data_IF_269836925794
#
_entry.id   IF_269836925794
#
_cell.length_a   1.000
_cell.length_b   1.000
_cell.length_c   1.000
_cell.angle_alpha   90.00
_cell.angle_beta   90.00
_cell.angle_gamma   90.00
#
_symmetry.space_group_name_H-M   'P 1'
#
loop_
_entity.id
_entity.type
_entity.pdbx_description
1 polymer ?
#
# COMPACT_ATOMS: atom_id res chain seq x y z
N UNK A 1 43.29 22.45 49.00
CA UNK A 1 43.68 22.33 48.05
C UNK A 1 43.29 21.00 47.71
N UNK A 2 41.94 20.38 48.61
CA UNK A 2 40.68 19.11 48.28
C UNK A 2 39.47 19.24 48.04
N UNK A 3 39.27 20.60 47.96
CA UNK A 3 37.77 21.06 47.10
C UNK A 3 37.70 20.88 45.65
N UNK A 4 38.88 21.45 44.61
CA UNK A 4 38.89 21.63 43.48
C UNK A 4 39.04 20.18 42.79
N UNK A 5 39.09 19.37 43.51
CA UNK A 5 39.81 17.61 42.44
C UNK A 5 38.21 16.73 42.74
N UNK A 6 37.52 17.34 43.92
CA UNK A 6 36.59 16.61 43.94
C UNK A 6 34.83 17.37 42.92
N UNK A 7 35.05 18.67 42.23
CA UNK A 7 34.60 19.55 41.30
C UNK A 7 34.87 18.56 40.04
N UNK A 8 35.53 18.39 40.17
CA UNK A 8 36.11 17.64 38.22
C UNK A 8 35.68 16.41 38.27
N UNK A 9 36.00 15.35 39.03
CA UNK A 9 34.95 14.26 39.39
C UNK A 9 34.17 14.00 38.64
N UNK A 10 33.55 14.73 39.37
CA UNK A 10 31.40 14.95 39.09
C UNK A 10 30.91 15.72 37.58
N UNK A 11 31.77 16.20 37.54
CA UNK A 11 31.74 17.02 35.92
C UNK A 11 31.84 15.69 34.82
N UNK A 12 33.47 15.16 35.48
CA UNK A 12 33.37 14.25 34.10
C UNK A 12 32.57 12.87 34.36
N UNK A 13 31.74 12.93 35.48
CA UNK A 13 31.00 11.28 35.66
C UNK A 13 29.90 12.06 34.97
N UNK A 14 29.15 13.48 35.39
CA UNK A 14 28.35 13.72 34.47
C UNK A 14 28.15 13.80 32.74
N UNK A 15 29.36 14.23 32.33
CA UNK A 15 29.97 13.95 31.04
C UNK A 15 29.81 12.73 30.48
N UNK A 16 30.56 11.58 31.22
CA UNK A 16 30.30 10.20 30.83
C UNK A 16 28.37 9.28 30.49
N UNK A 17 27.86 9.64 31.45
CA UNK A 17 26.82 9.46 31.66
C UNK A 17 25.64 9.71 30.24
N UNK A 18 26.18 11.17 30.15
CA UNK A 18 25.41 12.02 28.84
C UNK A 18 25.71 11.14 27.35
N UNK A 19 27.28 11.00 27.57
CA UNK A 19 27.94 10.25 26.20
C UNK A 19 27.00 8.40 26.12
N UNK A 20 26.55 8.09 27.41
CA UNK A 20 26.42 6.57 27.21
C UNK A 20 25.02 6.28 26.41
N UNK A 21 24.08 7.65 26.52
CA UNK A 21 23.06 7.32 25.81
C UNK A 21 22.85 7.98 24.33
N UNK A 22 23.70 8.16 23.50
CA UNK A 22 23.74 8.05 22.20
C UNK A 22 24.48 6.62 21.64
N UNK A 23 23.60 5.68 21.63
CA UNK A 23 23.44 4.49 21.07
C UNK A 23 22.61 5.58 19.75
N UNK A 24 23.25 5.48 18.73
CA UNK A 24 22.64 5.65 17.79
C UNK A 24 21.67 4.60 17.04
N UNK A 25 20.55 4.51 17.22
CA UNK A 25 19.58 4.02 16.76
C UNK A 25 19.52 4.12 15.48
N UNK A 26 20.51 2.88 14.65
CA UNK A 26 20.62 3.11 13.41
C UNK A 26 19.50 2.94 12.04
N UNK A 27 19.56 4.23 11.23
CA UNK A 27 19.31 4.40 10.19
C UNK A 27 19.30 2.92 9.27
N UNK A 28 17.82 2.61 9.11
CA UNK A 28 18.20 1.32 8.13
C UNK A 28 17.41 2.01 6.99
N UNK A 29 18.74 2.04 6.29
CA UNK A 29 18.59 1.76 4.47
C UNK A 29 17.76 1.00 3.69
N UNK A 30 16.95 0.82 3.27
CA UNK A 30 15.80 -0.33 2.68
C UNK A 30 15.50 0.41 1.08
N UNK A 31 15.43 -0.65 0.00
CA UNK A 31 15.14 0.06 -1.02
C UNK A 31 14.71 -1.49 -2.17
N UNK A 32 14.26 -1.00 -3.22
CA UNK A 32 14.14 -2.31 -4.10
C UNK A 32 14.36 -1.86 -5.48
N UNK A 33 14.55 -2.63 -6.55
CA UNK A 33 15.07 -2.15 -7.95
C UNK A 33 14.23 -3.57 -8.70
N UNK A 34 13.07 -2.92 -9.10
CA UNK A 34 12.84 -3.84 -9.90
C UNK A 34 11.81 -2.94 -11.39
N UNK A 35 12.37 -4.21 -12.16
CA UNK A 35 12.58 -3.87 -13.70
C UNK A 35 11.90 -4.81 -14.30
N UNK A 36 11.18 -4.98 -15.58
CA UNK A 36 10.52 -5.75 -16.77
C UNK A 36 10.72 -5.09 -18.07
N UNK A 37 10.83 -5.93 -18.99
CA UNK A 37 10.03 -6.63 -20.31
C UNK A 37 9.24 -6.62 -20.43
N UNK A 38 8.86 -6.12 -20.82
CA UNK A 38 7.16 -6.36 -21.53
C UNK A 38 6.60 -6.68 -22.84
N UNK A 39 6.00 -7.16 -23.44
CA UNK A 39 5.15 -7.28 -24.48
C UNK A 39 3.55 -6.79 -24.04
N UNK A 40 3.08 -5.33 -24.84
CA UNK A 40 1.71 -5.09 -24.56
C UNK A 40 0.71 -5.36 -26.09
N UNK A 41 -0.28 -5.77 -25.76
CA UNK A 41 -1.20 -5.63 -26.73
C UNK A 41 -2.36 -5.11 -26.71
N UNK A 42 -2.78 -4.09 -27.52
CA UNK A 42 -4.29 -3.18 -27.25
C UNK A 42 -4.53 -3.36 -28.40
N UNK A 43 -5.87 -3.73 -28.30
CA UNK A 43 -6.88 -4.40 -29.57
C UNK A 43 -6.36 -5.48 -30.17
N UNK A 44 -6.33 -5.19 -31.22
CA UNK A 44 -5.87 -6.12 -32.56
C UNK A 44 -4.81 -5.63 -33.20
N UNK A 45 -4.57 -4.66 -32.98
CA UNK A 45 -3.27 -4.02 -34.03
C UNK A 45 -1.86 -3.39 -32.88
N UNK A 46 -1.90 -2.61 -31.95
CA UNK A 46 -1.14 -2.24 -30.99
C UNK A 46 -0.36 -3.12 -30.60
N UNK A 47 1.07 -3.47 -31.00
CA UNK A 47 2.00 -4.02 -30.23
C UNK A 47 2.93 -3.42 -29.74
N UNK A 48 3.37 -3.13 -28.55
CA UNK A 48 4.87 -2.71 -27.74
C UNK A 48 5.16 -2.91 -27.14
N UNK A 49 6.91 -3.58 -27.40
CA UNK A 49 7.46 -3.51 -26.13
C UNK A 49 8.80 -2.54 -25.45
N UNK A 50 7.75 -2.79 -24.16
CA UNK A 50 8.93 -1.75 -23.30
C UNK A 50 9.82 -2.36 -21.71
N UNK A 51 10.51 -1.62 -21.82
CA UNK A 51 11.50 -1.67 -20.29
C UNK A 51 10.41 -0.70 -19.45
N UNK A 52 10.06 -1.33 -18.49
CA UNK A 52 9.55 -0.56 -17.50
C UNK A 52 9.72 -1.14 -16.04
N UNK A 53 9.88 -0.10 -15.29
CA UNK A 53 9.92 0.19 -13.78
C UNK A 53 8.38 -0.16 -12.92
N UNK A 54 8.93 -0.80 -12.14
CA UNK A 54 7.65 -1.81 -11.15
C UNK A 54 7.73 -1.32 -9.78
N UNK A 55 7.53 0.02 -9.58
CA UNK A 55 7.92 0.67 -8.50
C UNK A 55 8.94 0.36 -7.60
N UNK A 56 10.70 0.59 -8.10
CA UNK A 56 11.62 0.78 -7.50
C UNK A 56 11.27 1.99 -6.48
N UNK A 57 12.24 1.97 -5.80
CA UNK A 57 12.11 2.67 -4.34
C UNK A 57 13.76 2.71 -3.85
N UNK A 58 13.66 3.56 -2.98
CA UNK A 58 14.78 3.96 -1.50
C UNK A 58 14.59 4.33 -0.57
N UNK A 59 14.42 4.07 0.49
CA UNK A 59 13.64 4.76 1.96
C UNK A 59 14.89 4.58 3.03
N UNK A 60 14.55 5.06 4.31
CA UNK A 60 15.61 4.83 5.08
C UNK A 60 14.10 5.22 6.52
N UNK A 61 14.07 5.12 7.59
CA UNK A 61 13.62 4.38 8.49
C UNK A 61 14.35 3.95 9.54
N UNK A 62 13.84 4.73 10.90
CA UNK A 62 14.09 4.34 12.23
C UNK A 62 13.52 4.57 13.34
N UNK A 63 13.84 3.92 14.31
CA UNK A 63 13.01 4.10 15.88
C UNK A 63 13.81 4.70 16.93
N UNK A 64 13.28 5.48 18.29
CA UNK A 64 14.29 5.81 18.71
C UNK A 64 13.56 5.81 20.59
N UNK A 65 14.16 4.58 21.30
CA UNK A 65 13.61 4.41 22.27
C UNK A 65 13.38 5.88 23.35
N UNK A 66 12.33 6.09 23.57
CA UNK A 66 11.78 6.98 24.28
C UNK A 66 11.60 6.79 26.22
N UNK A 67 12.05 5.10 26.73
CA UNK A 67 11.88 5.08 27.55
C UNK A 67 10.55 4.51 28.07
N UNK A 68 10.16 3.74 29.13
CA UNK A 68 8.83 3.71 29.78
C UNK A 68 7.68 2.38 28.70
N UNK A 69 8.60 1.82 27.41
CA UNK A 69 7.88 1.13 26.68
C UNK A 69 7.50 1.87 25.22
N UNK A 70 7.74 3.19 25.57
CA UNK A 70 7.30 4.35 24.28
C UNK A 70 8.81 4.48 23.36
N UNK A 71 8.73 4.72 22.09
CA UNK A 71 9.38 4.80 20.74
C UNK A 71 8.65 5.65 20.10
N UNK A 72 9.61 6.72 19.65
CA UNK A 72 9.23 7.83 18.53
C UNK A 72 9.82 6.31 17.32
N UNK A 73 9.21 7.02 16.01
CA UNK A 73 9.11 6.47 14.37
C UNK A 73 8.88 7.75 13.74
N UNK A 74 9.98 7.26 12.35
CA UNK A 74 10.07 7.97 11.67
C UNK A 74 10.50 7.28 10.23
N UNK A 75 10.27 7.46 8.69
CA UNK A 75 9.66 6.72 8.01
C UNK A 75 10.23 7.66 6.54
N UNK A 76 11.21 7.80 5.55
CA UNK A 76 10.92 8.89 4.36
C UNK A 76 11.41 7.53 3.34
N UNK A 77 10.37 7.63 2.13
CA UNK A 77 10.38 6.49 0.68
C UNK A 77 10.38 7.55 -0.08
N UNK A 78 11.77 7.36 -1.10
CA UNK A 78 11.38 8.15 -2.53
C UNK A 78 11.31 7.00 -3.59
N UNK A 79 10.02 7.24 -4.45
CA UNK A 79 9.50 6.33 -5.67
C UNK A 79 10.91 6.94 -6.85
N UNK A 80 11.72 5.62 -7.22
CA UNK A 80 12.19 5.69 -8.40
C UNK A 80 11.68 5.38 -9.41
N UNK A 81 12.34 5.81 -10.79
CA UNK A 81 11.29 5.26 -12.32
C UNK A 81 12.64 4.91 -12.78
N UNK A 82 12.90 3.27 -12.43
CA UNK A 82 14.57 2.79 -12.51
C UNK A 82 14.68 2.62 -14.16
N UNK A 83 13.95 2.82 -15.05
CA UNK A 83 14.23 2.54 -16.12
C UNK A 83 14.73 4.27 -16.99
N UNK A 84 13.92 5.43 -16.59
CA UNK A 84 14.35 6.45 -16.57
C UNK A 84 15.55 7.24 -15.85
N UNK A 85 15.61 7.05 -14.72
CA UNK A 85 16.90 7.68 -13.56
C UNK A 85 15.98 8.61 -13.36
N UNK A 86 14.62 8.65 -13.24
CA UNK A 86 13.76 9.87 -12.86
C UNK A 86 13.28 9.55 -11.27
N UNK A 87 13.47 10.32 -10.36
CA UNK A 87 12.07 10.65 -9.32
C UNK A 87 10.93 10.47 -9.43
N UNK A 88 10.21 10.04 -8.49
CA UNK A 88 8.57 9.69 -9.34
C UNK A 88 7.64 10.91 -8.69
N UNK A 89 6.36 11.18 -9.17
CA UNK A 89 5.60 12.15 -8.84
C UNK A 89 4.51 11.50 -8.19
N UNK A 90 4.47 12.08 -6.57
CA UNK A 90 5.39 12.72 -5.75
C UNK A 90 6.40 12.08 -5.23
N UNK A 91 7.61 12.85 -5.31
CA UNK A 91 8.76 12.24 -4.63
C UNK A 91 8.95 11.13 -3.59
N UNK A 92 8.57 11.38 -2.81
CA UNK A 92 7.85 10.69 -1.69
C UNK A 92 6.52 10.12 -1.50
N UNK A 93 7.18 9.16 -1.49
CA UNK A 93 6.29 7.87 -1.04
C UNK A 93 5.38 7.15 -0.02
N UNK A 94 6.34 7.81 0.88
CA UNK A 94 6.03 7.82 2.41
C UNK A 94 6.51 8.89 3.17
N UNK A 95 5.96 9.79 3.80
CA UNK A 95 6.96 10.57 4.56
C UNK A 95 6.49 10.17 6.16
N UNK A 96 6.72 10.06 7.32
CA UNK A 96 5.95 10.33 8.46
C UNK A 96 6.67 10.32 10.04
N UNK A 97 6.06 10.93 10.95
CA UNK A 97 6.60 10.79 12.03
C UNK A 97 5.41 10.01 13.00
N UNK A 98 6.16 9.76 14.03
CA UNK A 98 5.34 8.89 14.77
C UNK A 98 5.26 8.52 16.21
N UNK A 99 4.51 7.61 17.33
CA UNK A 99 4.65 7.42 18.33
C UNK A 99 4.21 5.77 18.29
N UNK A 100 4.86 4.94 19.28
CA UNK A 100 4.24 3.69 19.63
C UNK A 100 4.61 3.32 20.92
N UNK A 101 3.68 2.53 21.69
CA UNK A 101 3.75 2.41 23.16
C UNK A 101 2.53 0.83 23.35
N UNK A 102 2.49 0.42 24.21
CA UNK A 102 1.60 -0.66 25.07
C UNK A 102 -0.28 -0.05 24.19
N UNK A 103 -0.23 1.22 24.01
CA UNK A 103 -1.63 1.46 23.33
C UNK A 103 -1.72 1.46 21.73
N UNK A 104 -0.64 0.94 21.09
CA UNK A 104 -0.01 0.41 19.93
C UNK A 104 0.62 1.72 19.51
N UNK A 105 -0.09 2.05 17.90
CA UNK A 105 0.90 3.01 16.57
C UNK A 105 0.03 3.94 16.17
N UNK A 106 0.22 5.19 16.52
CA UNK A 106 -0.10 6.90 15.79
C UNK A 106 0.94 6.98 15.07
N UNK A 107 0.55 7.21 13.52
CA UNK A 107 1.70 8.41 12.90
C UNK A 107 0.95 9.04 11.85
N UNK A 108 1.46 10.69 11.88
CA UNK A 108 1.54 11.38 11.01
C UNK A 108 2.19 12.03 9.31
N UNK A 109 1.65 12.60 8.62
CA UNK A 109 2.68 12.46 7.30
C UNK A 109 2.02 12.04 6.19
N UNK A 110 2.70 11.86 5.33
CA UNK A 110 2.15 10.78 4.12
C UNK A 110 2.04 9.23 4.11
N UNK A 111 0.93 8.81 4.34
CA UNK A 111 1.10 6.92 5.35
C UNK A 111 0.53 6.59 4.21
N UNK A 112 1.71 5.38 3.84
CA UNK A 112 1.73 4.16 3.09
C UNK A 112 0.69 3.09 3.55
N UNK A 113 0.42 1.94 3.12
CA UNK A 113 -0.01 1.19 3.44
C UNK A 113 0.81 0.32 3.89
N UNK A 114 2.36 0.34 3.47
CA UNK A 114 3.09 -0.60 4.16
C UNK A 114 3.22 -0.10 5.87
N UNK A 115 3.11 1.34 6.50
CA UNK A 115 2.95 1.24 7.55
C UNK A 115 1.78 0.78 8.22
N UNK A 116 1.78 0.47 9.59
CA UNK A 116 0.39 -0.12 10.29
C UNK A 116 -0.55 1.03 10.34
N UNK A 117 -0.37 2.49 10.49
CA UNK A 117 -0.93 3.43 10.56
C UNK A 117 -1.62 3.79 8.89
N UNK A 118 -1.06 3.47 7.95
CA UNK A 118 -1.85 3.43 6.64
C UNK A 118 -3.27 3.31 6.41
N UNK A 119 -3.59 2.90 5.26
CA UNK A 119 -5.56 3.01 4.79
C UNK A 119 -5.45 1.23 4.92
N UNK A 120 -6.61 1.31 6.16
CA UNK A 120 -7.09 -0.21 6.51
C UNK A 120 -7.05 -0.63 5.05
N UNK A 121 -7.83 -0.05 4.20
CA UNK A 121 -8.85 -1.08 3.21
C UNK A 121 -7.66 -1.29 1.99
N UNK A 122 -6.21 -0.18 1.78
CA UNK A 122 -5.15 -0.75 0.87
C UNK A 122 -4.13 -1.93 1.95
N UNK A 123 -4.20 -1.57 2.96
CA UNK A 123 -4.01 -2.82 3.82
C UNK A 123 -4.10 -4.09 3.31
N UNK A 124 -5.34 -4.11 3.52
CA UNK A 124 -5.98 -5.60 3.83
C UNK A 124 -5.89 -6.23 1.95
N UNK A 125 -5.98 -5.05 1.09
CA UNK A 125 -5.74 -5.82 -0.34
C UNK A 125 -4.45 -6.46 -0.38
N UNK A 126 -2.85 -6.00 0.31
CA UNK A 126 -2.02 -6.26 0.63
C UNK A 126 -1.34 -7.44 1.60
N UNK A 127 -2.62 -7.48 2.12
CA UNK A 127 -2.09 -8.56 3.18
C UNK A 127 -3.16 -9.88 2.91
N UNK A 128 -3.91 -9.96 2.53
CA UNK A 128 -4.63 -10.83 2.18
C UNK A 128 -4.73 -11.40 1.06
N UNK A 129 -4.43 -10.86 0.35
CA UNK A 129 -3.66 -11.16 -1.51
C UNK A 129 -2.69 -10.79 -2.02
N UNK A 130 -2.49 -11.68 -3.44
CA UNK A 130 -0.80 -11.83 -3.89
C UNK A 130 -0.84 -10.94 -5.09
N UNK A 131 -0.23 -10.12 -5.32
CA UNK A 131 0.09 -9.64 -7.10
C UNK A 131 1.08 -10.31 -7.69
N UNK A 132 0.84 -10.03 -8.97
CA UNK A 132 2.46 -10.35 -9.95
C UNK A 132 2.92 -8.88 -9.36
N UNK A 133 4.12 -9.28 -8.76
CA UNK A 133 5.16 -8.23 -8.84
C UNK A 133 5.37 -7.02 -9.61
N UNK A 134 4.98 -7.93 -10.99
CA UNK A 134 5.17 -6.70 -12.42
C UNK A 134 3.73 -6.65 -12.74
N UNK A 135 2.63 -6.23 -12.09
CA UNK A 135 1.40 -5.89 -12.54
C UNK A 135 1.54 -4.82 -14.04
N UNK A 136 1.86 -5.13 -15.13
CA UNK A 136 1.82 -4.34 -16.27
C UNK A 136 1.05 -4.62 -17.13
N UNK A 137 -0.50 -4.57 -16.65
CA UNK A 137 -1.43 -4.31 -17.12
C UNK A 137 -1.49 -2.87 -17.77
N UNK A 138 -1.14 -2.56 -18.86
CA UNK A 138 -1.31 -1.38 -19.64
C UNK A 138 -2.69 -0.52 -19.25
N UNK A 139 -3.30 -0.95 -18.74
CA UNK A 139 -4.64 0.25 -18.62
C UNK A 139 -5.03 0.14 -16.90
N UNK A 140 -5.08 -0.86 -15.99
CA UNK A 140 -5.17 -0.91 -14.48
C UNK A 140 -3.85 -1.98 -14.00
N UNK A 141 -3.66 -1.31 -12.77
CA UNK A 141 -2.88 -2.05 -12.05
C UNK A 141 -3.73 -2.80 -10.68
N UNK A 142 -3.10 -3.94 -10.07
CA UNK A 142 -4.30 -4.67 -9.29
C UNK A 142 -5.00 -4.09 -8.44
N UNK A 143 -4.24 -3.02 -7.95
CA UNK A 143 -4.68 -2.16 -7.01
C UNK A 143 -5.58 -1.32 -7.19
N UNK A 144 -5.37 -0.51 -8.74
CA UNK A 144 -6.75 0.65 -9.67
C UNK A 144 -7.92 -0.30 -9.77
N UNK A 145 -7.62 -2.15 -9.51
CA UNK A 145 -9.75 -2.12 -9.80
C UNK A 145 -10.19 -2.50 -8.66
N UNK A 146 -9.39 -2.01 -7.40
CA UNK A 146 -10.12 -2.23 -6.33
C UNK A 146 -10.28 -0.52 -5.73
N UNK A 147 -10.00 0.36 -6.25
CA UNK A 147 -10.03 1.51 -6.22
C UNK A 147 -9.50 2.23 -4.43
N UNK A 148 -8.77 1.85 -4.15
CA UNK A 148 -8.12 1.30 -2.93
C UNK A 148 -6.81 2.69 -2.87
N UNK A 149 -7.31 3.87 -2.17
CA UNK A 149 -6.52 4.80 -1.87
C UNK A 149 -5.00 4.70 -0.92
N UNK A 150 -3.86 4.04 -1.72
CA UNK A 150 -2.70 3.68 -1.62
C UNK A 150 -1.95 4.45 -0.44
N UNK A 151 -2.01 5.89 -1.15
CA UNK A 151 -1.13 7.26 -0.03
C UNK A 151 -1.70 8.47 0.19
N UNK A 152 -2.10 8.97 0.98
CA UNK A 152 -2.27 9.96 1.21
C UNK A 152 -1.64 11.33 2.06
N UNK A 153 -1.43 12.26 1.56
CA UNK A 153 -0.99 13.40 2.60
C UNK A 153 -1.81 13.99 3.09
N UNK A 154 -1.10 14.48 4.28
CA UNK A 154 -2.04 15.60 5.39
C UNK A 154 -2.88 14.19 6.48
N UNK A 155 -2.34 13.01 6.46
CA UNK A 155 -2.93 12.29 7.43
C UNK A 155 -2.45 11.90 8.56
N UNK A 156 -3.30 11.29 9.12
CA UNK A 156 -3.05 11.05 10.92
C UNK A 156 -3.53 9.47 10.96
N UNK A 157 -3.15 8.51 11.33
CA UNK A 157 -3.10 7.40 11.63
C UNK A 157 -2.82 6.31 12.63
N UNK A 158 -3.64 5.75 12.70
CA UNK A 158 -3.47 4.77 14.20
C UNK A 158 -4.04 3.16 13.75
N UNK A 159 -3.15 2.28 14.54
CA UNK A 159 -3.51 0.84 14.71
C UNK A 159 -3.41 0.75 16.20
N UNK A 160 -4.53 -0.23 16.81
CA UNK A 160 -4.15 -0.80 18.03
C UNK A 160 -3.15 -1.84 18.58
N UNK A 161 -2.85 -1.73 19.45
CA UNK A 161 -2.11 -3.61 19.78
C UNK A 161 -3.21 -4.66 19.63
N UNK A 162 -2.17 -5.90 19.28
CA UNK A 162 -3.16 -6.88 19.03
C UNK A 162 -4.21 -7.33 20.19
N UNK A 163 -5.47 -7.09 20.04
CA UNK A 163 -6.49 -7.39 21.13
C UNK A 163 -6.89 -9.15 20.78
N UNK A 164 -6.64 -9.77 21.68
CA UNK A 164 -6.65 -11.48 20.69
C UNK A 164 -6.43 -11.75 19.60
N UNK A 165 -7.48 -11.97 18.37
CA UNK A 165 -6.77 -12.28 17.66
C UNK A 165 -7.33 -10.58 16.40
N UNK A 166 -7.44 -9.61 16.74
CA UNK A 166 -7.81 -8.22 15.76
C UNK A 166 -7.19 -7.35 16.29
N UNK A 167 -6.94 -6.32 15.44
CA UNK A 167 -6.23 -5.54 15.01
C UNK A 167 -7.02 -4.35 14.35
N UNK A 168 -7.56 -2.76 15.75
CA UNK A 168 -8.26 -1.98 15.26
C UNK A 168 -7.87 -1.27 14.27
N UNK A 169 -7.71 -0.42 13.18
CA UNK A 169 -6.98 0.73 12.48
C UNK A 169 -8.41 1.76 11.93
N UNK A 170 -7.72 3.08 12.02
CA UNK A 170 -8.55 4.49 11.76
C UNK A 170 -7.47 5.02 11.08
N UNK A 171 -7.85 6.11 9.92
CA UNK A 171 -7.32 6.84 9.63
C UNK A 171 -8.30 8.17 9.08
N UNK A 172 -7.59 9.16 9.65
CA UNK A 172 -8.14 10.47 9.11
C UNK A 172 -7.12 11.12 8.05
N UNK A 173 -7.63 11.89 7.00
CA UNK A 173 -6.62 12.48 6.13
C UNK A 173 -7.15 14.01 5.87
N UNK A 174 -7.00 15.04 6.10
CA UNK A 174 -7.41 16.25 6.13
C UNK A 174 -6.76 16.65 4.56
N UNK A 175 -7.79 17.03 3.71
CA UNK A 175 -7.32 17.49 2.27
C UNK A 175 -6.91 19.24 2.10
N UNK A 176 -6.10 19.52 3.12
CA UNK A 176 -5.36 20.64 3.06
C UNK A 176 -5.66 21.89 2.16
N UNK A 177 -7.08 22.26 2.55
CA UNK A 177 -7.22 23.52 1.26
C UNK A 177 -6.70 24.81 1.76
N UNK A 178 -5.27 24.60 0.70
CA UNK A 178 -4.67 26.17 0.65
C UNK A 178 -5.41 26.84 -0.51
N UNK A 179 -6.75 26.98 0.43
CA UNK A 179 -7.96 28.54 -0.22
C UNK A 179 -8.91 28.69 0.70
N UNK A 180 -9.13 29.57 1.00
CA UNK A 180 -10.05 30.49 2.10
C UNK A 180 -11.40 30.10 1.55
N UNK A 181 -12.03 29.22 0.40
CA UNK A 181 -12.99 28.94 0.03
C UNK A 181 -13.69 27.98 0.56
N UNK A 182 -12.60 26.96 1.16
CA UNK A 182 -13.28 25.27 1.31
C UNK A 182 -13.42 25.67 3.14
N UNK A 183 -14.42 25.49 3.81
CA UNK A 183 -14.50 25.20 5.01
C UNK A 183 -13.68 24.04 5.66
N UNK A 184 -12.91 24.00 6.58
CA UNK A 184 -12.17 22.89 7.27
C UNK A 184 -12.51 21.87 7.35
N UNK A 185 -14.29 21.91 7.36
CA UNK A 185 -14.75 20.30 7.46
C UNK A 185 -15.52 20.09 6.66
N UNK A 186 -15.52 20.45 4.86
CA UNK A 186 -15.65 20.03 4.24
C UNK A 186 -14.63 19.20 3.48
N UNK A 187 -13.75 18.85 3.87
CA UNK A 187 -12.50 18.44 3.17
C UNK A 187 -11.49 17.32 3.76
N UNK A 188 -12.34 16.44 4.25
CA UNK A 188 -11.42 15.21 5.55
C UNK A 188 -12.14 13.89 4.46
N UNK A 189 -11.41 12.81 4.82
CA UNK A 189 -12.19 11.61 4.86
C UNK A 189 -11.37 10.65 5.83
N UNK A 190 -12.26 9.95 6.17
CA UNK A 190 -12.09 9.01 7.15
C UNK A 190 -12.04 7.44 6.99
N UNK A 191 -11.09 6.55 7.39
CA UNK A 191 -11.10 5.25 6.90
C UNK A 191 -10.90 4.51 8.27
N UNK A 192 -11.26 3.89 8.59
CA UNK A 192 -11.52 2.62 9.89
C UNK A 192 -11.18 1.21 9.21
N UNK A 193 -10.93 0.36 10.49
CA UNK A 193 -10.95 -1.00 9.49
C UNK A 193 -10.59 -2.13 10.62
N UNK A 194 -10.49 -3.21 11.02
CA UNK A 194 -10.23 -4.42 11.57
C UNK A 194 -9.85 -5.76 10.74
N UNK A 195 -8.66 -5.95 11.51
CA UNK A 195 -7.86 -7.20 10.66
C UNK A 195 -8.50 -8.31 11.84
N UNK A 196 -8.35 -9.25 11.81
CA UNK A 196 -8.86 -10.55 12.33
C UNK A 196 -7.15 -11.76 11.25
N UNK A 197 -6.66 -12.05 12.70
CA UNK A 197 -6.14 -13.76 12.31
C UNK A 197 -5.78 -14.77 14.07
N UNK A 198 -6.33 -15.74 12.68
CA UNK A 198 -6.40 -17.10 13.71
C UNK A 198 -6.72 -17.90 12.96
N UNK A 199 -4.74 -18.88 12.95
CA UNK A 199 -4.58 -20.11 12.50
C UNK A 199 -4.66 -19.89 11.21
N UNK A 200 -5.06 -20.77 10.25
CA UNK A 200 -5.03 -20.34 8.86
C UNK A 200 -5.78 -19.59 8.52
N UNK A 201 -6.12 -18.28 9.08
CA UNK A 201 -7.52 -17.67 8.66
C UNK A 201 -6.71 -16.35 8.67
N UNK A 202 -7.05 -15.56 7.47
CA UNK A 202 -6.83 -14.17 7.62
C UNK A 202 -7.96 -13.17 7.13
N UNK A 203 -9.04 -12.00 8.02
CA UNK A 203 -9.99 -11.49 7.76
C UNK A 203 -9.81 -10.26 7.85
N UNK A 204 -10.65 -9.35 7.40
CA UNK A 204 -10.18 -7.74 7.66
C UNK A 204 -11.35 -7.26 6.50
N UNK A 205 -12.32 -6.31 7.36
CA UNK A 205 -13.31 -5.43 7.14
C UNK A 205 -12.72 -4.33 7.32
N UNK A 206 -13.31 -3.18 6.04
CA UNK A 206 -12.67 -1.87 6.15
C UNK A 206 -13.81 -1.16 5.82
N UNK A 207 -13.64 0.52 6.00
CA UNK A 207 -15.09 1.30 5.56
C UNK A 207 -14.08 2.79 5.45
N UNK A 208 -14.82 3.42 4.19
CA UNK A 208 -14.20 4.61 4.17
C UNK A 208 -15.38 5.37 4.00
N UNK A 209 -15.33 6.91 4.38
CA UNK A 209 -16.50 7.99 4.07
C UNK A 209 -15.38 9.01 4.07
N UNK A 210 -15.53 9.86 2.64
CA UNK A 210 -15.03 10.85 2.15
C UNK A 210 -16.44 12.21 2.63
N UNK A 211 -16.00 13.12 3.15
CA UNK A 211 -17.06 14.23 3.60
C UNK A 211 -17.01 15.80 2.43
N UNK A 212 -15.82 15.03 1.79
CA UNK A 212 -16.00 16.86 0.69
C UNK A 212 -17.55 17.29 0.02
N UNK A 213 -17.96 18.64 -0.02
CA UNK A 213 -18.62 19.55 -0.38
C UNK A 213 -17.87 19.92 -1.46
N UNK A 214 -18.99 20.07 -2.89
CA UNK A 214 -18.32 20.13 -4.24
C UNK A 214 -18.14 19.47 -4.90
N UNK A 215 -18.36 18.21 -5.13
CA UNK A 215 -18.28 17.24 -6.07
C UNK A 215 -16.74 16.51 -5.74
N UNK A 216 -16.35 15.31 -6.06
CA UNK A 216 -15.22 14.61 -6.23
C UNK A 216 -14.38 14.54 -7.35
N UNK A 217 -13.07 14.80 -6.99
CA UNK A 217 -12.07 14.92 -8.15
C UNK A 217 -12.19 13.47 -8.83
N UNK A 218 -12.20 13.47 -10.06
CA UNK A 218 -12.56 12.68 -10.86
C UNK A 218 -11.52 10.94 -10.30
N UNK A 219 -12.63 10.09 -10.31
CA UNK A 219 -12.50 8.55 -9.88
C UNK A 219 -12.55 8.50 -8.53
N UNK A 220 -12.60 9.62 -7.81
CA UNK A 220 -13.06 9.20 -6.06
C UNK A 220 -14.18 8.65 -5.71
N UNK A 221 -14.28 8.11 -4.80
CA UNK A 221 -16.04 7.72 -3.88
C UNK A 221 -15.93 8.53 -3.00
N UNK A 222 -17.47 8.15 -2.74
CA UNK A 222 -18.15 8.94 -1.16
C UNK A 222 -17.58 8.09 0.04
N UNK A 223 -17.95 6.89 -0.22
CA UNK A 223 -18.24 5.91 0.47
C UNK A 223 -17.90 4.81 0.13
N UNK A 224 -17.24 3.64 0.65
CA UNK A 224 -16.37 2.58 0.16
C UNK A 224 -16.46 1.24 1.46
N UNK A 225 -17.35 0.11 1.08
CA UNK A 225 -16.88 -0.89 1.79
C UNK A 225 -16.11 -1.82 1.48
N UNK A 226 -15.21 -2.65 2.02
CA UNK A 226 -14.61 -3.93 1.63
C UNK A 226 -14.39 -4.86 2.91
N UNK A 227 -14.52 -6.20 2.53
CA UNK A 227 -14.57 -7.31 2.45
C UNK A 227 -13.56 -8.28 2.32
N UNK A 228 -12.44 -8.75 3.34
CA UNK A 228 -11.34 -9.78 2.59
C UNK A 228 -11.23 -10.92 3.34
N UNK A 229 -10.85 -12.25 2.81
CA UNK A 229 -10.30 -13.25 3.49
C UNK A 229 -9.23 -14.02 2.75
N UNK A 230 -8.37 -14.37 3.01
CA UNK A 230 -7.18 -15.73 3.04
C UNK A 230 -7.30 -16.87 3.65
N UNK A 231 -7.66 -17.98 3.52
CA UNK A 231 -7.32 -18.92 4.08
C UNK A 231 -6.50 -19.71 3.37
N UNK A 232 -5.58 -20.37 4.59
CA UNK A 232 -3.99 -21.00 4.21
C UNK A 232 -5.13 -22.43 4.29
N UNK A 233 -4.53 -23.33 3.01
CA UNK A 233 -5.12 -24.87 2.78
C UNK A 233 -4.13 -25.24 3.30
N UNK A 234 -2.83 -25.39 3.19
CA UNK A 234 -1.72 -26.19 3.71
C UNK A 234 -0.60 -24.96 3.72
N UNK A 235 0.48 -25.40 3.81
CA UNK A 235 2.11 -24.87 4.18
C UNK A 235 2.19 -23.75 3.43
N UNK A 236 2.17 -24.21 1.75
CA UNK A 236 2.23 -24.03 0.75
C UNK A 236 1.45 -23.49 -0.03
N UNK A 237 -0.09 -23.19 0.17
CA UNK A 237 -0.93 -23.11 -0.71
C UNK A 237 -1.95 -22.50 0.15
N UNK A 238 -2.34 -21.07 -0.26
CA UNK A 238 -3.27 -20.11 0.19
C UNK A 238 -4.44 -19.73 -0.67
N UNK A 239 -5.71 -19.40 -0.73
CA UNK A 239 -6.78 -18.77 -1.38
C UNK A 239 -7.19 -17.86 -0.61
N UNK A 240 -8.05 -17.02 -1.65
CA UNK A 240 -8.31 -15.64 -0.95
C UNK A 240 -9.24 -14.83 -1.90
N UNK A 241 -10.19 -14.16 -1.33
CA UNK A 241 -11.10 -13.59 -1.61
C UNK A 241 -11.47 -11.88 -1.32
N UNK A 242 -11.77 -10.83 -2.07
CA UNK A 242 -11.74 -9.56 -1.69
C UNK A 242 -12.97 -8.92 -2.35
N UNK A 243 -13.96 -8.47 -1.72
CA UNK A 243 -14.73 -7.89 -2.49
C UNK A 243 -15.15 -6.20 -1.42
N UNK A 244 -15.84 -5.64 -2.18
CA UNK A 244 -15.98 -4.49 -2.35
C UNK A 244 -16.87 -3.59 -2.88
N UNK A 245 -17.82 -2.39 -2.51
CA UNK A 245 -18.40 -1.38 -3.31
C UNK A 245 -17.97 0.02 -2.95
N UNK A 246 -18.10 0.78 -4.37
CA UNK A 246 -17.58 2.07 -4.24
C UNK A 246 -18.84 2.86 -4.13
N UNK A 247 -19.55 3.56 -3.53
CA UNK A 247 -20.63 4.34 -3.91
C UNK A 247 -20.27 5.85 -3.97
N UNK A 248 -20.62 6.58 -5.59
CA UNK A 248 -20.46 7.65 -5.60
C UNK A 248 -21.65 8.42 -5.58
N UNK A 249 -21.78 9.79 -5.21
CA UNK A 249 -22.78 10.60 -4.72
C UNK A 249 -22.73 11.93 -5.82
N UNK A 250 -23.68 12.41 -6.03
CA UNK A 250 -24.09 13.51 -7.16
C UNK A 250 -23.61 12.69 -9.06
N UNK A 251 -23.86 12.40 -9.08
CA UNK A 251 -23.63 11.64 -10.81
C UNK A 251 -24.26 11.41 -11.57
N UNK A 252 -24.79 12.23 -12.69
CA UNK A 252 -25.79 11.93 -13.61
C UNK A 252 -25.42 10.95 -14.55
N UNK A 253 -23.87 11.08 -14.88
CA UNK A 253 -23.44 10.52 -15.96
C UNK A 253 -22.23 9.06 -15.83
N UNK A 254 -22.45 8.29 -14.12
CA UNK A 254 -21.74 7.64 -13.75
C UNK A 254 -22.65 6.53 -13.08
N UNK A 255 -22.12 5.45 -12.47
CA UNK A 255 -22.40 4.32 -11.92
C UNK A 255 -22.74 4.62 -10.22
N UNK A 256 -23.80 4.63 -9.73
CA UNK A 256 -23.45 5.17 -8.33
C UNK A 256 -22.88 4.42 -7.50
N UNK A 257 -23.63 2.83 -7.66
CA UNK A 257 -22.35 1.85 -7.17
C UNK A 257 -21.70 0.94 -7.62
N UNK A 258 -20.53 1.15 -7.88
CA UNK A 258 -19.64 -0.08 -8.38
C UNK A 258 -19.30 -0.93 -7.39
N UNK A 259 -19.42 -2.06 -7.68
CA UNK A 259 -18.99 -3.42 -7.24
C UNK A 259 -17.80 -4.33 -8.29
N UNK A 260 -16.56 -4.55 -6.88
CA UNK A 260 -15.53 -5.08 -7.51
C UNK A 260 -15.47 -6.20 -6.56
N UNK A 261 -14.57 -7.29 -7.49
CA UNK A 261 -14.27 -8.72 -6.69
C UNK A 261 -12.77 -9.36 -7.34
N UNK A 262 -12.41 -9.29 -5.96
CA UNK A 262 -10.84 -10.45 -6.02
C UNK A 262 -11.02 -11.32 -5.96
N UNK A 263 -10.82 -12.54 -6.60
CA UNK A 263 -10.44 -14.71 -6.32
C UNK A 263 -9.10 -14.71 -6.24
N UNK A 264 -8.61 -15.26 -5.29
CA UNK A 264 -7.15 -15.99 -6.40
C UNK A 264 -6.62 -16.62 -5.30
N UNK A 265 -5.29 -17.30 -5.80
CA UNK A 265 -4.47 -18.40 -5.12
C UNK A 265 -3.13 -18.08 -5.78
N UNK A 266 -2.32 -18.76 -4.41
CA UNK A 266 -1.00 -18.76 -4.02
C UNK A 266 -0.21 -19.97 -4.03
N UNK A 267 0.64 -20.57 -4.55
CA UNK A 267 0.96 -21.94 -4.20
C UNK A 267 2.74 -21.32 -4.44
N UNK A 268 3.52 -21.97 -3.13
CA UNK A 268 4.56 -22.02 -3.25
C UNK A 268 5.44 -22.65 -2.61
N UNK A 269 6.19 -23.42 -3.95
CA UNK A 269 6.97 -24.73 -3.36
C UNK A 269 8.63 -24.18 -3.33
N UNK A 270 9.98 -24.42 -2.52
CA UNK A 270 10.72 -24.49 -2.10
C UNK A 270 11.33 -22.94 -3.34
N UNK A 271 11.82 -22.79 -4.38
CA UNK A 271 12.10 -21.42 -4.84
C UNK A 271 11.48 -21.11 -5.86
N UNK A 272 9.90 -21.90 -5.84
CA UNK A 272 8.91 -21.42 -6.84
C UNK A 272 7.78 -20.65 -6.13
N UNK A 273 7.16 -19.67 -6.66
CA UNK A 273 5.66 -19.44 -6.21
C UNK A 273 5.02 -19.06 -7.63
N UNK A 274 3.63 -19.47 -7.37
CA UNK A 274 2.70 -19.29 -8.50
C UNK A 274 1.35 -19.00 -7.89
N UNK A 275 0.91 -17.84 -8.93
CA UNK A 275 -0.01 -16.59 -8.35
C UNK A 275 -1.15 -16.77 -9.25
N UNK A 276 -2.43 -16.49 -9.33
CA UNK A 276 -3.78 -16.78 -10.02
C UNK A 276 -4.15 -15.90 -9.11
N UNK A 277 -4.25 -14.92 -10.03
CA UNK A 277 -5.61 -13.71 -9.96
C UNK A 277 -6.50 -13.62 -11.19
N UNK A 278 -8.12 -13.54 -10.45
CA UNK A 278 -9.07 -12.92 -11.22
C UNK A 278 -9.75 -11.68 -10.82
N UNK A 279 -9.92 -10.43 -11.34
CA UNK A 279 -10.66 -9.31 -11.20
C UNK A 279 -11.51 -9.01 -11.76
N UNK A 280 -12.66 -8.54 -10.80
CA UNK A 280 -14.10 -7.49 -11.66
C UNK A 280 -14.36 -6.52 -11.00
N UNK A 281 -14.49 -5.58 -11.84
CA UNK A 281 -15.11 -3.96 -11.22
C UNK A 281 -15.84 -3.52 -12.04
N UNK A 282 -17.23 -3.35 -11.70
CA UNK A 282 -17.62 -2.44 -12.62
C UNK A 282 -17.35 -1.32 -13.56
N UNK A 283 -18.07 -0.63 -14.56
CA UNK A 283 -17.00 0.00 -15.03
C UNK A 283 -18.03 1.56 -14.32
N UNK A 284 -17.18 3.01 -13.63
CA UNK A 284 -17.29 3.34 -13.40
C UNK A 284 -18.14 4.47 -14.41
N UNK A 285 -17.56 4.58 -15.29
CA UNK A 285 -17.93 6.06 -16.75
C UNK A 285 -19.02 5.59 -17.16
N UNK A 286 -19.36 4.55 -17.22
CA UNK A 286 -20.87 3.82 -18.00
C UNK A 286 -22.10 3.33 -16.66
N UNK A 287 -23.39 3.33 -17.43
CA UNK A 287 -24.50 2.99 -16.48
C UNK A 287 -23.92 1.37 -16.25
N UNK A 288 -23.74 0.72 -17.25
CA UNK A 288 -23.22 -0.76 -17.81
C UNK A 288 -22.26 -1.22 -18.11
N UNK A 289 -21.57 -2.06 -17.90
CA UNK A 289 -20.47 -2.91 -18.04
C UNK A 289 -19.37 -2.78 -17.19
N UNK A 290 -18.77 -4.02 -17.31
CA UNK A 290 -17.49 -4.62 -16.30
C UNK A 290 -16.17 -4.66 -16.66
N UNK A 291 -15.20 -4.20 -15.92
CA UNK A 291 -13.49 -4.17 -16.38
C UNK A 291 -13.34 -6.47 -15.45
N UNK A 292 -12.95 -6.50 -16.73
CA UNK A 292 -12.30 -8.14 -16.07
C UNK A 292 -10.63 -7.89 -16.53
N UNK A 293 -9.96 -8.63 -14.97
CA UNK A 293 -9.15 -8.91 -15.06
C UNK A 293 -8.29 -10.26 -14.82
N UNK A 294 -7.59 -10.58 -15.60
CA UNK A 294 -7.04 -12.20 -15.57
C UNK A 294 -5.39 -12.49 -14.86
N UNK A 295 -5.08 -12.51 -14.21
CA UNK A 295 -2.98 -12.61 -13.99
C UNK A 295 -2.82 -13.62 -13.58
N UNK A 296 -1.80 -14.37 -14.68
CA UNK A 296 -1.14 -15.54 -14.10
C UNK A 296 0.29 -15.16 -13.73
N UNK A 297 0.43 -15.68 -13.11
CA UNK A 297 2.65 -14.78 -12.33
C UNK A 297 3.46 -16.43 -11.91
N UNK A 298 4.58 -16.23 -12.27
CA UNK A 298 5.34 -16.71 -11.69
C UNK A 298 6.84 -16.01 -11.08
N UNK A 299 7.23 -16.46 -9.83
CA UNK A 299 8.89 -16.47 -9.66
C UNK A 299 9.69 -17.02 -9.02
N UNK A 300 10.74 -16.88 -9.66
CA UNK A 300 11.88 -17.57 -9.22
C UNK A 300 12.90 -17.00 -8.28
N UNK A 301 12.92 -17.59 -7.02
CA UNK A 301 13.73 -17.15 -5.78
C UNK A 301 15.02 -17.87 -6.25
N UNK A 302 16.26 -16.33 -6.73
CA UNK A 302 17.35 -16.99 -6.72
C UNK A 302 17.96 -16.38 -5.29
N UNK A 303 17.23 -15.73 -4.70
CA UNK A 303 18.15 -15.59 -3.13
C UNK A 303 16.91 -15.06 -1.74
N UNK A 304 16.93 -14.77 -1.31
CA UNK A 304 16.15 -13.81 0.31
C UNK A 304 15.69 -12.22 -0.78
N UNK A 305 16.58 -12.11 -1.05
CA UNK A 305 16.47 -10.63 -1.97
C UNK A 305 16.47 -10.67 -3.21
N UNK A 306 16.56 -11.58 -3.86
CA UNK A 306 16.48 -11.24 -5.12
C UNK A 306 15.64 -12.49 -5.60
N UNK A 307 14.98 -12.00 -6.92
CA UNK A 307 13.74 -13.17 -7.49
C UNK A 307 13.41 -12.82 -9.21
N UNK A 308 13.56 -13.91 -9.73
CA UNK A 308 13.41 -13.72 -11.34
C UNK A 308 11.91 -13.80 -11.53
N UNK A 309 10.83 -13.13 -12.46
CA UNK A 309 9.62 -12.72 -12.36
C UNK A 309 9.18 -13.48 -14.08
N UNK A 310 8.04 -13.91 -14.40
CA UNK A 310 7.45 -13.84 -15.53
C UNK A 310 5.49 -14.26 -15.07
N UNK A 311 5.06 -13.14 -15.97
CA UNK A 311 3.75 -13.26 -15.97
C UNK A 311 2.99 -13.03 -16.94
N UNK A 312 1.24 -13.32 -16.78
CA UNK A 312 0.44 -12.59 -18.00
C UNK A 312 -0.55 -12.35 -17.51
N UNK A 313 -0.83 -10.97 -18.39
CA UNK A 313 -2.06 -10.40 -18.01
C UNK A 313 -2.88 -10.91 -18.90
N UNK A 314 -4.54 -10.36 -18.74
CA UNK A 314 -5.56 -10.45 -19.49
C UNK A 314 -6.13 -9.39 -18.76
N UNK A 315 -6.48 -8.27 -19.21
CA UNK A 315 -7.43 -6.88 -18.91
C UNK A 315 -8.60 -7.25 -19.68
N UNK A 316 -9.91 -6.45 -19.58
CA UNK A 316 -10.58 -6.29 -20.74
C UNK A 316 -11.92 -5.82 -19.57
N UNK A 317 -12.22 -4.47 -20.46
CA UNK A 317 -13.51 -3.78 -20.49
C UNK A 317 -14.76 -4.16 -21.65
N UNK A 318 -15.38 -4.23 -21.06
CA UNK A 318 -16.93 -4.66 -21.77
C UNK A 318 -18.09 -3.46 -21.37
N UNK A 319 -17.93 -2.34 -22.14
CA UNK A 319 -19.00 -1.91 -21.22
C UNK A 319 -19.93 -0.81 -22.51
N UNK A 320 -21.13 -0.12 -22.53
CA UNK A 320 -22.00 0.65 -23.12
C UNK A 320 -21.06 1.73 -24.03
N UNK A 321 -19.71 2.13 -23.58
CA UNK A 321 -18.86 3.16 -23.87
C UNK A 321 -17.99 2.86 -24.99
N UNK A 322 -17.12 1.55 -24.43
CA UNK A 322 -15.66 0.97 -24.76
C UNK A 322 -15.55 -0.72 -24.54
N UNK A 323 -15.21 -1.06 -25.51
CA UNK A 323 -14.74 -2.51 -25.46
C UNK A 323 -13.24 -2.89 -26.31
N UNK A 324 -12.40 -2.88 -24.72
CA UNK A 324 -10.89 -2.71 -25.20
C UNK A 324 -10.66 -3.81 -24.25
N UNK A 325 -9.40 -4.82 -25.02
CA UNK A 325 -8.69 -5.66 -24.34
C UNK A 325 -6.91 -5.10 -24.94
N UNK A 326 -6.47 -5.49 -23.46
CA UNK A 326 -5.24 -5.35 -23.28
C UNK A 326 -4.57 -6.60 -22.82
N UNK A 327 -3.70 -7.26 -23.22
CA UNK A 327 -3.10 -8.45 -23.04
C UNK A 327 -1.72 -7.94 -22.45
N UNK A 328 -0.76 -8.69 -21.27
CA UNK A 328 0.54 -7.95 -21.80
C UNK A 328 1.27 -9.51 -21.11
N UNK A 329 2.62 -10.29 -21.37
CA UNK A 329 3.64 -10.84 -21.00
C UNK A 329 4.84 -10.18 -20.72
N UNK A 330 5.21 -10.33 -19.59
CA UNK A 330 6.80 -9.67 -19.35
C UNK A 330 7.71 -10.92 -18.66
N UNK A 331 8.68 -10.32 -18.86
CA UNK A 331 10.11 -11.13 -17.68
C UNK A 331 10.51 -9.59 -16.63
N UNK A 332 10.78 -10.25 -15.46
CA UNK A 332 11.41 -9.38 -14.61
C UNK A 332 12.39 -9.46 -14.09
N UNK A 333 13.17 -8.57 -13.18
CA UNK A 333 14.07 -9.03 -12.37
C UNK A 333 13.54 -8.17 -10.76
N UNK A 334 13.54 -8.84 -9.76
CA UNK A 334 13.34 -7.66 -8.31
C UNK A 334 14.75 -8.25 -7.68
N UNK A 335 15.12 -6.75 -7.02
CA UNK A 335 16.30 -7.26 -5.93
C UNK A 335 16.29 -6.28 -4.92
N UNK A 336 15.58 -6.67 -3.68
CA UNK A 336 15.87 -5.40 -2.47
C UNK A 336 17.01 -5.64 -2.00
N UNK A 337 16.96 -4.54 -0.63
CA UNK A 337 18.47 -4.31 -0.21
C UNK A 337 18.24 -3.49 0.83
#
# INVERSE_FOLDING_TARGET
MKLKTKLSLIAAAGLTLLAAQSQAQGVNVYGRMVMSVNQVETGTTNKVNELRDNASRLGFRGTEDLGGGMSALYGLEMGISADSGAPTSPTFRNSYVGLRGGWGTMAMGRLDSANPTGSPIYSQITSLSHFAPNDAGATATSTSMQNARNRTSDSIGYASPQIGNFIARARVYFRGAGTVAQPEDAAKSTDIGVDYQSGPIKAAIGYSKDTRVGGLINNDFNEKWQLGINFKIQKEWDVYAISGTDTYKNTSTTRKDVEYTQLGTSYTTGKHKFVLNNFQRDVQSSLTGVRKKNQLSYQYFLSKQTDLQAFIDKDSVDSSKTNVQVRAIGLGIRQNF
#
